data_IF_108850388675
#
_entry.id   IF_108850388675
#
_cell.length_a   1.000
_cell.length_b   1.000
_cell.length_c   1.000
_cell.angle_alpha   90.00
_cell.angle_beta   90.00
_cell.angle_gamma   90.00
#
_symmetry.space_group_name_H-M   'P 1'
#
loop_
_entity.id
_entity.type
_entity.pdbx_description
1 polymer ?
#
# COMPACT_ATOMS: atom_id res chain seq x y z
N UNK A 1 35.05 26.26 5.77
CA UNK A 1 34.90 25.06 4.85
C UNK A 1 34.48 24.18 6.03
N UNK A 2 33.22 23.39 5.46
CA UNK A 2 33.00 22.86 4.25
C UNK A 2 32.44 21.43 4.27
N UNK A 3 31.60 20.93 5.08
CA UNK A 3 30.80 19.40 5.17
C UNK A 3 29.00 20.02 5.18
N UNK A 4 28.91 19.70 3.78
CA UNK A 4 27.27 20.35 3.06
C UNK A 4 26.24 18.44 3.74
N UNK A 5 25.27 19.24 4.56
CA UNK A 5 24.43 17.95 4.93
C UNK A 5 23.73 17.62 3.48
N UNK A 6 24.25 16.24 3.17
CA UNK A 6 23.86 15.61 2.11
C UNK A 6 21.85 15.49 2.30
N UNK A 7 21.52 16.05 1.41
CA UNK A 7 20.04 15.70 1.59
C UNK A 7 20.36 14.11 1.12
N UNK A 8 19.88 12.99 1.60
CA UNK A 8 19.57 11.74 1.34
C UNK A 8 18.14 12.02 -0.21
N UNK A 9 19.06 12.20 -1.78
CA UNK A 9 18.20 11.61 -2.53
C UNK A 9 17.64 9.92 -2.29
N UNK A 10 17.11 10.10 -1.61
CA UNK A 10 16.03 8.33 -1.36
C UNK A 10 15.97 7.92 -2.31
N UNK A 11 16.28 6.95 -3.22
CA UNK A 11 15.65 6.01 -4.52
C UNK A 11 14.60 6.74 -4.71
N UNK A 12 14.57 6.92 -5.68
CA UNK A 12 12.95 7.93 -6.49
C UNK A 12 12.99 6.53 -7.67
N UNK A 13 13.26 5.84 -7.60
CA UNK A 13 13.44 5.20 -9.05
C UNK A 13 13.00 3.63 -8.65
N UNK A 14 13.76 3.30 -7.44
CA UNK A 14 13.78 1.60 -7.09
C UNK A 14 14.49 0.99 -7.78
N UNK A 15 15.36 -0.25 -6.97
CA UNK A 15 16.04 -1.22 -7.53
C UNK A 15 15.22 -2.16 -7.95
N UNK A 16 15.14 -3.45 -8.49
CA UNK A 16 14.39 -4.40 -8.80
C UNK A 16 14.66 -5.05 -7.93
N UNK A 17 13.35 -5.40 -6.91
CA UNK A 17 12.60 -6.23 -5.66
C UNK A 17 12.92 -5.29 -4.69
N UNK A 18 13.62 -3.95 -4.73
CA UNK A 18 13.16 -2.97 -3.77
C UNK A 18 12.45 -1.64 -3.98
N UNK A 19 11.64 -1.67 -2.64
CA UNK A 19 10.85 -0.50 -3.11
C UNK A 19 11.51 0.88 -2.99
N UNK A 20 10.81 1.54 -4.20
CA UNK A 20 11.23 3.19 -3.53
C UNK A 20 10.69 3.87 -2.62
N UNK A 21 11.12 5.01 -2.81
CA UNK A 21 10.28 5.94 -1.50
C UNK A 21 9.41 6.48 -1.80
N UNK A 22 9.15 6.79 -2.93
CA UNK A 22 7.86 7.14 -4.44
C UNK A 22 6.62 6.22 -3.80
N UNK A 23 7.23 4.68 -4.11
CA UNK A 23 5.97 3.46 -4.15
C UNK A 23 5.96 3.23 -2.73
N UNK A 24 6.61 3.46 -1.51
CA UNK A 24 6.48 2.98 -0.39
C UNK A 24 5.35 4.39 0.67
N UNK A 25 5.45 5.81 0.15
CA UNK A 25 4.64 6.55 0.58
C UNK A 25 3.32 6.64 -0.65
N UNK A 26 3.04 6.20 -1.77
CA UNK A 26 2.00 5.59 -2.33
C UNK A 26 1.23 4.71 -2.08
N UNK A 27 2.06 3.67 -1.43
CA UNK A 27 1.70 2.43 -1.08
C UNK A 27 1.00 2.73 0.72
N UNK A 28 1.92 3.49 1.81
CA UNK A 28 1.28 4.11 3.22
C UNK A 28 0.67 4.95 3.12
N UNK A 29 0.94 5.97 2.71
CA UNK A 29 0.07 7.47 2.38
C UNK A 29 -0.76 7.31 1.63
N UNK A 30 -0.88 7.11 0.09
CA UNK A 30 -1.75 7.56 -0.78
C UNK A 30 -1.50 8.47 -1.62
N UNK A 31 -2.03 8.54 -3.03
CA UNK A 31 -1.66 9.61 -3.93
C UNK A 31 -2.73 10.39 -4.52
N UNK A 32 -2.89 11.83 -3.53
CA UNK A 32 -4.21 12.78 -3.77
C UNK A 32 -4.05 13.55 -4.88
N UNK A 33 -5.42 14.05 -5.23
CA UNK A 33 -5.74 14.74 -6.77
C UNK A 33 -6.42 16.18 -5.62
N UNK A 34 -6.23 16.87 -6.65
CA UNK A 34 -6.96 18.52 -6.42
C UNK A 34 -8.24 18.43 -7.49
N UNK A 35 -9.31 18.59 -6.79
CA UNK A 35 -10.50 18.95 -7.06
C UNK A 35 -11.26 20.11 -7.17
N UNK A 36 -12.28 20.41 -7.83
CA UNK A 36 -12.94 21.66 -7.27
C UNK A 36 -13.50 21.47 -5.81
N UNK A 37 -14.03 20.42 -5.28
CA UNK A 37 -14.54 20.03 -4.19
C UNK A 37 -13.59 19.91 -3.05
N UNK A 38 -12.33 19.94 -3.20
CA UNK A 38 -11.17 19.93 -2.51
C UNK A 38 -10.31 18.49 -2.55
N UNK A 39 -9.60 18.14 -1.84
CA UNK A 39 -7.93 17.11 -1.66
C UNK A 39 -9.67 15.83 -1.90
N UNK A 40 -8.84 14.73 -3.14
CA UNK A 40 -9.19 13.61 -3.13
C UNK A 40 -8.65 12.30 -3.28
N UNK A 41 -8.71 11.20 -2.58
CA UNK A 41 -7.32 10.09 -2.79
C UNK A 41 -7.76 9.54 -4.57
N UNK A 42 -6.60 9.61 -4.98
CA UNK A 42 -6.48 8.77 -6.15
C UNK A 42 -6.37 7.10 -6.26
N UNK A 43 -5.47 6.83 -5.56
CA UNK A 43 -4.81 5.57 -5.31
C UNK A 43 -3.88 5.65 -4.49
N UNK A 44 -3.60 4.19 -4.05
CA UNK A 44 -2.62 3.67 -2.71
C UNK A 44 -3.84 4.11 -1.40
N UNK A 45 -2.75 4.32 -0.63
CA UNK A 45 -3.39 4.97 0.83
C UNK A 45 -3.58 3.49 2.14
N UNK A 46 -2.95 2.73 1.80
CA UNK A 46 -3.00 1.43 2.84
C UNK A 46 -2.33 0.87 3.71
N UNK A 47 -1.59 2.08 4.38
CA UNK A 47 -1.02 1.99 5.82
C UNK A 47 -2.18 3.07 6.94
N UNK A 48 -1.43 3.12 7.85
CA UNK A 48 -2.17 3.57 9.02
C UNK A 48 -2.29 5.25 9.16
N UNK A 49 -0.82 5.61 8.34
CA UNK A 49 -1.06 7.12 7.81
C UNK A 49 -1.65 7.65 6.87
N UNK A 50 -2.50 6.64 5.80
CA UNK A 50 -3.20 7.58 5.29
C UNK A 50 -4.47 7.51 6.29
N UNK A 51 -5.01 6.88 6.97
CA UNK A 51 -6.01 7.34 7.87
C UNK A 51 -5.63 8.19 8.88
N UNK A 52 -4.85 8.90 8.79
CA UNK A 52 -4.31 9.61 9.47
C UNK A 52 -4.50 10.85 8.85
N UNK A 53 -4.06 11.17 7.70
CA UNK A 53 -3.99 12.07 6.73
C UNK A 53 -5.57 12.12 6.47
N UNK A 54 -6.60 11.24 6.51
CA UNK A 54 -7.95 11.28 5.68
C UNK A 54 -8.39 12.03 6.93
N UNK A 55 -7.93 11.79 8.11
CA UNK A 55 -8.45 12.41 9.60
C UNK A 55 -8.14 13.69 9.39
N UNK A 56 -7.17 14.34 9.01
CA UNK A 56 -6.42 15.70 8.99
C UNK A 56 -7.11 16.19 7.95
N UNK A 57 -7.40 16.03 7.08
CA UNK A 57 -8.21 16.33 5.86
C UNK A 57 -9.74 16.91 5.86
N UNK A 58 -10.59 16.08 6.56
CA UNK A 58 -11.71 15.92 7.05
C UNK A 58 -12.40 14.76 5.93
N UNK A 59 -11.76 14.39 5.38
CA UNK A 59 -12.13 12.70 4.49
C UNK A 59 -12.42 11.83 4.67
N UNK A 60 -14.08 11.72 4.99
CA UNK A 60 -14.44 10.80 5.56
C UNK A 60 -13.46 9.12 5.22
N UNK A 61 -14.12 7.83 6.24
CA UNK A 61 -13.34 6.71 5.73
C UNK A 61 -14.19 5.81 6.34
N UNK A 62 -14.59 4.85 6.03
CA UNK A 62 -15.25 3.99 6.77
C UNK A 62 -14.47 2.52 7.55
N UNK A 63 -14.46 1.57 8.28
CA UNK A 63 -13.84 0.42 8.22
C UNK A 63 -14.90 -0.47 8.59
N UNK A 64 -15.34 -1.16 7.48
CA UNK A 64 -16.36 -2.57 8.08
C UNK A 64 -16.11 -3.77 8.15
N UNK A 65 -14.48 -3.69 7.80
CA UNK A 65 -14.28 -5.57 8.30
C UNK A 65 -13.15 -5.82 8.70
N UNK A 66 -12.48 -6.20 9.74
CA UNK A 66 -11.44 -6.07 10.55
C UNK A 66 -10.96 -7.79 10.42
N UNK A 67 -9.91 -8.17 9.99
CA UNK A 67 -9.88 -9.67 9.96
C UNK A 67 -9.03 -9.83 11.56
N UNK A 68 -8.87 -11.11 11.66
CA UNK A 68 -8.21 -11.32 13.10
C UNK A 68 -6.90 -11.10 12.82
N UNK A 69 -6.36 -11.15 11.84
CA UNK A 69 -4.77 -10.75 11.86
C UNK A 69 -4.83 -9.06 11.52
N UNK A 70 -5.48 -8.22 11.85
CA UNK A 70 -5.40 -6.65 11.89
C UNK A 70 -5.52 -6.04 10.47
N UNK A 71 -5.88 -6.94 9.27
CA UNK A 71 -6.15 -6.28 8.30
C UNK A 71 -7.43 -5.73 8.21
N UNK A 72 -7.59 -4.33 7.92
CA UNK A 72 -9.29 -3.74 7.78
C UNK A 72 -9.36 -3.30 6.17
N UNK A 73 -11.11 -3.40 5.90
CA UNK A 73 -11.68 -3.30 4.75
C UNK A 73 -12.41 -2.90 5.24
N UNK A 74 -12.70 -1.94 3.75
CA UNK A 74 -13.78 -0.71 4.24
C UNK A 74 -13.59 0.48 2.61
N UNK A 75 -14.07 1.75 3.25
CA UNK A 75 -14.48 2.28 2.09
C UNK A 75 -13.74 4.19 2.56
N UNK A 76 -13.43 4.78 1.46
CA UNK A 76 -13.62 6.32 1.21
C UNK A 76 -14.67 6.67 0.50
N UNK A 77 -15.70 7.75 0.29
CA UNK A 77 -16.79 7.60 0.23
C UNK A 77 -16.18 8.58 -1.26
N UNK A 78 -15.69 9.64 -1.37
CA UNK A 78 -15.15 10.57 -1.72
C UNK A 78 -13.69 9.94 -2.91
N UNK A 79 -13.40 8.40 -3.04
CA UNK A 79 -12.16 7.93 -3.47
C UNK A 79 -12.64 8.22 -4.61
N UNK A 80 -11.31 8.41 -5.86
CA UNK A 80 -11.51 8.83 -7.02
C UNK A 80 -11.92 7.32 -8.08
N UNK A 81 -11.73 6.23 -7.80
CA UNK A 81 -12.03 4.99 -8.30
C UNK A 81 -13.42 4.64 -7.13
N UNK A 82 -14.40 4.36 -8.03
CA UNK A 82 -15.75 3.84 -7.74
C UNK A 82 -15.73 2.89 -6.96
N UNK A 83 -15.34 1.80 -7.44
CA UNK A 83 -15.07 0.31 -6.27
C UNK A 83 -15.02 0.51 -4.64
N UNK A 84 -14.14 1.84 -5.02
CA UNK A 84 -13.45 2.19 -3.07
C UNK A 84 -14.44 3.25 -2.79
N UNK A 85 -15.26 3.53 -3.23
CA UNK A 85 -15.85 4.22 -2.61
C UNK A 85 -17.14 3.76 -1.00
N UNK A 86 -17.35 2.28 -2.05
CA UNK A 86 -18.54 1.91 -1.18
C UNK A 86 -18.12 0.18 -0.60
N UNK A 87 -18.82 0.02 1.00
CA UNK A 87 -18.53 -1.79 0.74
C UNK A 87 -17.05 -1.77 1.27
N UNK A 88 -16.67 -3.05 0.97
CA UNK A 88 -15.08 -3.24 1.68
C UNK A 88 -14.06 -2.78 0.29
N UNK A 89 -14.34 -2.32 -0.20
CA UNK A 89 -13.21 -1.59 -1.91
C UNK A 89 -12.11 -1.00 -1.57
N UNK A 90 -11.73 0.07 -0.26
CA UNK A 90 -10.17 -0.48 0.02
C UNK A 90 -9.75 -1.11 1.64
N UNK A 91 -8.81 -1.20 1.58
CA UNK A 91 -7.92 -2.33 2.56
C UNK A 91 -6.98 -1.11 2.81
N UNK A 92 -6.94 -1.50 4.09
CA UNK A 92 -5.70 -0.75 5.05
C UNK A 92 -4.73 -2.15 5.66
N UNK A 93 -3.46 -2.09 5.92
CA UNK A 93 -2.97 -3.16 6.81
C UNK A 93 -2.85 -2.90 8.39
N UNK A 94 -2.39 -3.78 9.61
CA UNK A 94 -3.07 -3.64 10.73
C UNK A 94 -2.21 -2.44 11.01
N UNK A 95 -2.69 -1.51 12.09
CA UNK A 95 -2.83 -0.48 12.80
C UNK A 95 -1.90 0.03 12.81
N UNK A 96 -1.08 -1.00 13.57
CA UNK A 96 0.11 -0.78 14.00
C UNK A 96 1.24 -1.06 13.31
N UNK A 97 0.99 -1.31 12.00
CA UNK A 97 2.35 -1.29 10.73
C UNK A 97 2.82 -0.02 10.55
N UNK A 98 3.99 -0.01 10.43
CA UNK A 98 4.83 1.08 10.61
C UNK A 98 5.16 1.24 8.94
N UNK A 99 5.45 2.38 7.84
CA UNK A 99 6.03 2.06 7.18
C UNK A 99 7.10 1.36 6.33
N UNK A 100 7.86 1.37 7.76
CA UNK A 100 8.96 0.06 7.49
C UNK A 100 8.14 -1.19 7.14
N UNK A 101 7.09 -1.65 7.72
CA UNK A 101 6.53 -3.13 7.84
C UNK A 101 6.15 -3.17 6.66
N UNK A 102 5.63 -2.27 6.05
CA UNK A 102 4.86 -2.26 4.57
C UNK A 102 6.48 -2.38 3.84
N UNK A 103 7.21 -1.56 3.90
CA UNK A 103 8.44 -1.97 3.11
C UNK A 103 8.99 -3.56 3.47
N UNK A 104 9.67 -3.99 4.43
CA UNK A 104 10.00 -5.34 4.15
C UNK A 104 8.89 -6.23 3.95
N UNK A 105 7.47 -6.59 4.43
CA UNK A 105 7.16 -7.02 3.30
C UNK A 105 6.68 -7.28 1.76
N UNK A 106 6.15 -5.61 2.04
CA UNK A 106 6.44 -5.57 0.23
C UNK A 106 8.08 -6.49 -0.79
N UNK A 107 8.85 -5.94 -0.17
CA UNK A 107 10.32 -6.79 -0.44
C UNK A 107 10.20 -7.90 -0.07
N UNK A 108 9.81 -8.62 0.81
CA UNK A 108 9.85 -9.65 1.07
C UNK A 108 8.86 -10.82 -0.23
N UNK A 109 7.71 -10.25 -0.21
CA UNK A 109 6.82 -11.01 -1.49
C UNK A 109 7.40 -10.69 -2.33
N UNK A 110 8.22 -9.71 -3.11
CA UNK A 110 8.58 -9.57 -4.05
C UNK A 110 10.05 -10.30 -4.57
N UNK A 111 10.51 -10.78 -3.15
CA UNK A 111 11.75 -12.09 -3.22
C UNK A 111 11.28 -13.41 -3.20
N UNK A 112 10.02 -13.47 -3.07
CA UNK A 112 9.81 -15.60 -3.44
C UNK A 112 10.15 -15.70 -4.44
N UNK A 113 10.59 -16.83 -4.45
CA UNK A 113 10.91 -17.38 -5.90
C UNK A 113 9.96 -17.74 -7.17
N UNK A 114 8.39 -18.17 -6.05
CA UNK A 114 7.65 -18.14 -7.73
C UNK A 114 6.83 -16.55 -8.21
N UNK A 115 7.39 -15.44 -7.08
CA UNK A 115 6.55 -14.46 -7.53
C UNK A 115 8.06 -13.42 -8.33
N UNK A 116 9.44 -13.83 -8.75
CA UNK A 116 10.48 -13.73 -9.56
C UNK A 116 10.28 -14.14 -10.80
N UNK A 117 9.60 -14.91 -11.50
CA UNK A 117 9.23 -15.50 -13.04
C UNK A 117 8.10 -14.38 -13.07
N UNK A 118 7.00 -13.96 -12.29
CA UNK A 118 5.68 -13.42 -12.48
C UNK A 118 5.98 -11.90 -13.26
N UNK A 119 4.89 -11.33 -14.77
CA UNK A 119 5.38 -10.31 -15.66
C UNK A 119 5.03 -9.40 -14.48
N UNK A 120 5.59 -8.34 -15.45
CA UNK A 120 5.10 -6.81 -15.36
C UNK A 120 3.55 -6.40 -15.24
N UNK A 121 2.84 -5.87 -14.01
CA UNK A 121 1.57 -5.48 -14.14
C UNK A 121 0.69 -7.28 -13.69
N UNK A 122 1.36 -8.12 -13.46
CA UNK A 122 0.52 -9.11 -12.70
C UNK A 122 0.50 -8.99 -11.08
N UNK A 123 -0.76 -8.96 -10.21
CA UNK A 123 -0.05 -9.48 -8.64
C UNK A 123 0.27 -10.47 -8.48
N UNK A 124 1.02 -10.17 -7.85
CA UNK A 124 1.76 -11.19 -7.17
C UNK A 124 1.16 -10.82 -5.51
N UNK A 125 1.35 -12.36 -4.82
CA UNK A 125 1.09 -12.21 -3.20
C UNK A 125 2.07 -13.31 -2.92
N UNK A 126 2.01 -12.81 -1.66
CA UNK A 126 2.77 -13.88 -0.48
C UNK A 126 2.17 -13.21 1.15
N UNK A 127 3.07 -13.97 2.19
CA UNK A 127 2.21 -13.70 3.61
C UNK A 127 3.61 -13.31 3.84
N UNK A 128 3.24 -12.05 4.72
CA UNK A 128 4.34 -11.78 5.77
C UNK A 128 3.86 -11.26 6.99
N UNK A 129 4.28 -11.83 8.46
CA UNK A 129 3.60 -11.50 9.62
C UNK A 129 2.18 -12.19 9.89
N UNK A 130 1.82 -12.52 9.23
CA UNK A 130 0.53 -13.53 9.10
C UNK A 130 -0.28 -13.02 8.05
N UNK A 131 -0.17 -12.04 7.91
CA UNK A 131 -0.79 -10.80 6.48
C UNK A 131 -0.42 -11.57 5.14
N UNK A 132 -1.76 -11.66 4.44
CA UNK A 132 -1.69 -11.80 2.67
C UNK A 132 -1.70 -10.03 2.40
N UNK A 133 -0.32 -10.33 1.42
CA UNK A 133 0.32 -9.07 0.92
C UNK A 133 0.73 -9.40 -0.45
N UNK A 134 -0.36 -8.02 -1.35
CA UNK A 134 -0.22 -7.52 -2.31
C UNK A 134 1.22 -6.92 -2.93
N UNK A 135 1.51 -7.49 -4.19
CA UNK A 135 2.63 -6.59 -5.05
C UNK A 135 2.19 -6.62 -6.44
N UNK A 136 2.60 -5.14 -6.77
CA UNK A 136 2.39 -4.69 -8.39
C UNK A 136 3.49 -4.43 -9.03
N UNK A 137 3.82 -4.67 -9.79
CA UNK A 137 5.27 -4.36 -10.40
C UNK A 137 4.81 -3.74 -11.71
N UNK A 138 5.66 -2.39 -12.21
CA UNK A 138 5.68 -2.03 -13.58
C UNK A 138 7.19 -1.58 -13.90
N UNK A 139 7.52 -2.08 -14.98
CA UNK A 139 9.07 -2.29 -15.52
C UNK A 139 9.95 -2.67 -14.28
N UNK A 140 9.89 -3.77 -14.14
CA UNK A 140 10.68 -4.20 -12.89
C UNK A 140 10.50 -3.88 -11.39
N UNK A 141 9.64 -3.08 -11.77
CA UNK A 141 10.14 -2.22 -10.11
C UNK A 141 8.44 -2.26 -9.19
N UNK A 142 8.50 -1.83 -7.93
CA UNK A 142 7.16 -2.43 -7.23
C UNK A 142 6.72 -0.93 -7.12
N UNK A 143 5.53 -1.00 -7.48
CA UNK A 143 4.83 0.01 -7.89
C UNK A 143 3.75 0.47 -6.81
N UNK A 144 3.26 -0.73 -6.15
CA UNK A 144 2.41 -0.67 -4.67
C UNK A 144 2.81 -1.62 -3.79
N UNK A 145 2.08 -1.56 -2.77
CA UNK A 145 2.09 -2.67 -1.72
C UNK A 145 1.11 -2.88 -0.90
N UNK A 146 0.03 -3.71 -0.71
CA UNK A 146 -1.31 -3.55 -0.36
C UNK A 146 -1.40 -5.26 0.71
N UNK A 147 -2.33 -4.85 1.34
CA UNK A 147 -2.83 -6.19 2.23
C UNK A 147 -4.12 -6.78 1.27
N UNK A 148 -3.88 -7.76 0.95
CA UNK A 148 -5.05 -8.78 0.37
C UNK A 148 -6.70 -8.40 0.37
N UNK A 149 -7.29 -8.22 -0.11
CA UNK A 149 -8.83 -8.14 0.49
C UNK A 149 -9.28 -9.67 1.10
N UNK A 150 -8.58 -10.64 0.72
CA UNK A 150 -8.46 -12.15 0.94
C UNK A 150 -7.67 -12.37 1.86
N UNK A 151 -7.80 -12.72 3.17
CA UNK A 151 -6.94 -12.99 3.87
C UNK A 151 -6.90 -14.84 4.15
N UNK A 152 -7.60 -14.99 3.49
CA UNK A 152 -7.42 -16.54 3.84
C UNK A 152 -6.23 -17.39 3.02
N UNK A 153 -5.35 -18.55 3.67
CA UNK A 153 -4.39 -19.36 3.65
C UNK A 153 -4.73 -20.09 2.11
N UNK A 154 -3.56 -19.96 1.37
CA UNK A 154 -3.96 -20.94 0.20
C UNK A 154 -4.23 -22.21 0.26
N UNK A 155 -5.52 -23.21 0.24
CA UNK A 155 -5.44 -24.59 0.59
C UNK A 155 -6.70 -24.49 1.83
N UNK A 156 -7.05 -23.34 2.51
CA UNK A 156 -8.34 -23.94 3.25
C UNK A 156 -9.66 -23.49 2.52
N UNK A 157 -9.99 -24.51 2.05
CA UNK A 157 -11.67 -24.98 1.31
C UNK A 157 -11.62 -26.03 2.20
#
# INVERSE_FOLDING_TARGET
MGAGRSRLYGNTKGAAGKISNAALKHANVGTFIRTPEGLRIKSGGHGQDNIEKLKKLGIEYNIVKTFPNGVRLGNIPTHRIRFKQKGTGQAWFPKEWTENDIRRAGEHVASLKGNQISKDGEEISGFWKGVRVGVIRRNGRIQTVYPCYDQSKKGER
#
